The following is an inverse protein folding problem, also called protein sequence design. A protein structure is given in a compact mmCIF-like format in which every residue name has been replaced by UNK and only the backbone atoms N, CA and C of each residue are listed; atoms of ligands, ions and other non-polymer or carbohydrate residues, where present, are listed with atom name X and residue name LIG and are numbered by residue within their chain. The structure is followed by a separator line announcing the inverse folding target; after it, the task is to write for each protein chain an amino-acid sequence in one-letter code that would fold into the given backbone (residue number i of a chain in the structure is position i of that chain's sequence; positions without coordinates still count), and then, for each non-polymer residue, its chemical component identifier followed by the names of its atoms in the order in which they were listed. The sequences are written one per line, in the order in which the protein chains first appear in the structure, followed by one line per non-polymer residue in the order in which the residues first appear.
data_IF_775522307633
#
_entry.id   IF_775522307633
#
_cell.length_a   1.000
_cell.length_b   1.000
_cell.length_c   1.000
_cell.angle_alpha   90.00
_cell.angle_beta   90.00
_cell.angle_gamma   90.00
#
_symmetry.space_group_name_H-M   'P 1'
#
loop_
_entity.id
_entity.type
_entity.pdbx_description
1 polymer ?
#
# COMPACT_ATOMS: atom_id res chain seq x y z
N UNK A 1 50.34 35.49 1.39
CA UNK A 1 48.95 36.22 1.24
C UNK A 1 49.34 36.60 -0.11
N UNK A 2 48.18 36.31 -0.80
CA UNK A 2 46.78 36.02 -0.45
C UNK A 2 46.38 34.79 -2.04
N UNK A 3 46.09 33.39 -1.70
CA UNK A 3 45.58 32.77 -2.63
C UNK A 3 43.72 33.70 -2.03
N UNK A 4 43.12 34.20 -3.23
CA UNK A 4 41.68 34.92 -3.09
C UNK A 4 41.66 34.91 -4.59
N UNK A 5 40.30 34.70 -4.77
CA UNK A 5 39.69 34.46 -6.02
C UNK A 5 40.20 33.35 -6.83
N UNK A 6 39.47 32.50 -7.20
CA UNK A 6 38.78 31.76 -7.99
C UNK A 6 38.57 30.46 -7.37
N UNK A 7 37.35 30.23 -6.68
CA UNK A 7 37.00 28.73 -6.61
C UNK A 7 35.98 29.40 -5.39
N UNK A 8 34.47 29.52 -5.34
CA UNK A 8 33.72 28.50 -5.76
C UNK A 8 32.58 28.82 -6.44
N UNK A 9 32.46 28.26 -8.04
CA UNK A 9 31.09 28.22 -8.72
C UNK A 9 30.72 26.36 -8.49
N UNK A 10 30.85 25.52 -7.61
CA UNK A 10 31.13 24.32 -7.97
C UNK A 10 30.43 23.92 -6.09
N UNK A 11 29.21 23.92 -6.41
CA UNK A 11 28.26 23.34 -5.34
C UNK A 11 27.12 23.31 -5.00
N UNK A 12 26.10 23.53 -6.16
CA UNK A 12 24.90 23.45 -6.44
C UNK A 12 24.34 22.20 -7.49
N UNK A 13 24.64 21.22 -7.26
CA UNK A 13 24.78 20.07 -8.21
C UNK A 13 24.58 18.55 -7.70
N UNK A 14 23.89 18.62 -6.45
CA UNK A 14 23.83 17.18 -6.02
C UNK A 14 22.81 17.30 -5.01
N UNK A 15 22.10 16.10 -4.67
CA UNK A 15 20.79 16.36 -3.70
C UNK A 15 19.82 16.86 -4.43
N UNK A 16 18.88 16.44 -5.16
CA UNK A 16 17.81 16.08 -5.60
C UNK A 16 18.02 14.26 -5.73
N UNK A 17 18.20 13.90 -4.57
CA UNK A 17 17.77 12.63 -4.47
C UNK A 17 16.32 12.50 -4.28
N UNK A 18 15.65 12.52 -5.20
CA UNK A 18 13.99 12.05 -5.17
C UNK A 18 14.29 11.00 -4.55
N UNK A 19 13.52 11.16 -3.26
CA UNK A 19 13.00 9.65 -2.37
C UNK A 19 12.42 9.03 -2.84
N UNK A 20 12.05 7.97 -3.39
CA UNK A 20 11.65 7.42 -4.43
C UNK A 20 10.78 6.03 -3.32
N UNK A 21 10.14 7.03 -1.71
CA UNK A 21 10.08 6.23 -0.96
C UNK A 21 8.78 6.06 -0.76
N UNK A 22 8.01 6.59 -1.51
CA UNK A 22 6.36 6.34 -1.63
C UNK A 22 5.34 4.85 -1.61
N UNK A 23 6.69 3.84 -1.83
CA UNK A 23 5.83 2.39 -1.77
C UNK A 23 6.53 1.82 -0.46
N UNK A 24 5.87 1.32 -0.18
CA UNK A 24 5.87 0.92 1.67
C UNK A 24 6.14 -0.51 1.08
N UNK A 25 6.42 -1.23 0.20
CA UNK A 25 6.94 -2.39 -0.01
C UNK A 25 6.91 -2.64 -1.40
N UNK A 26 7.63 -3.81 -1.53
CA UNK A 26 9.06 -3.97 -2.70
C UNK A 26 8.52 -4.55 -4.29
N UNK A 27 7.08 -5.00 -4.00
CA UNK A 27 6.55 -5.09 -5.15
C UNK A 27 5.70 -4.10 -5.66
N UNK A 28 5.97 -2.77 -7.15
CA UNK A 28 5.27 -1.84 -7.30
C UNK A 28 4.87 -1.52 -8.41
N UNK A 29 3.78 -1.14 -8.37
CA UNK A 29 2.92 -0.79 -9.35
C UNK A 29 2.67 0.92 -10.28
N UNK A 30 3.29 1.31 -11.10
CA UNK A 30 3.45 3.07 -11.40
C UNK A 30 2.46 3.31 -12.13
N UNK A 31 0.85 2.76 -12.81
CA UNK A 31 0.18 3.41 -12.70
C UNK A 31 -1.31 4.19 -12.11
N UNK A 32 -0.86 4.24 -10.88
CA UNK A 32 -1.48 4.82 -9.39
C UNK A 32 -1.35 6.67 -9.59
N UNK A 33 -2.02 7.26 -9.77
CA UNK A 33 -2.18 8.54 -9.15
C UNK A 33 -0.98 8.36 -7.27
N UNK A 34 -0.08 9.46 -7.69
CA UNK A 34 0.44 9.09 -6.51
C UNK A 34 0.93 10.77 -6.06
N UNK A 35 0.19 11.50 -6.65
CA UNK A 35 -0.34 12.66 -6.27
C UNK A 35 -0.33 12.57 -4.14
N UNK A 36 0.01 13.62 -3.50
CA UNK A 36 -0.33 13.71 -2.32
C UNK A 36 -1.61 13.41 -1.50
N UNK A 37 -0.85 12.08 -0.52
CA UNK A 37 -2.14 11.26 -0.05
C UNK A 37 -0.97 11.69 1.40
N UNK A 38 -2.55 11.17 2.50
CA UNK A 38 -1.48 10.64 3.60
C UNK A 38 -1.26 10.01 3.86
N UNK A 39 -0.65 8.93 5.23
CA UNK A 39 -0.85 7.53 5.97
C UNK A 39 -2.02 7.73 6.73
N UNK A 40 -2.60 6.50 7.01
CA UNK A 40 -3.21 6.48 8.27
C UNK A 40 -2.26 5.89 9.34
N UNK A 41 -2.46 7.32 10.53
CA UNK A 41 -1.23 6.72 11.97
C UNK A 41 -2.42 5.67 12.97
N UNK A 42 -3.60 6.31 13.62
CA UNK A 42 -3.95 5.91 14.52
C UNK A 42 -5.84 5.72 14.51
N UNK A 43 -6.26 6.07 13.21
CA UNK A 43 -7.78 5.96 13.00
C UNK A 43 -7.90 5.50 11.05
N UNK A 44 -8.52 5.18 11.03
CA UNK A 44 -9.25 4.90 9.70
C UNK A 44 -9.92 5.93 9.18
N UNK A 45 -9.43 6.63 8.15
CA UNK A 45 -9.74 7.35 7.32
C UNK A 45 -10.95 7.13 5.90
N UNK A 46 -9.94 6.22 5.15
CA UNK A 46 -10.78 5.55 3.56
C UNK A 46 -11.55 4.21 4.95
N UNK A 47 -13.03 3.85 4.95
CA UNK A 47 -13.93 3.15 5.23
C UNK A 47 -14.29 1.83 4.11
N UNK A 48 -14.15 0.64 4.47
CA UNK A 48 -14.97 -0.45 4.15
C UNK A 48 -15.11 -1.64 4.58
N UNK A 49 -16.30 -2.46 4.14
CA UNK A 49 -16.56 -3.28 5.10
C UNK A 49 -15.29 -4.45 4.71
N UNK A 50 -15.57 -5.42 5.87
CA UNK A 50 -14.48 -6.37 5.74
C UNK A 50 -14.80 -7.51 4.39
N UNK A 51 -16.46 -7.71 4.16
CA UNK A 51 -17.32 -8.59 3.37
C UNK A 51 -16.46 -8.18 1.94
N UNK A 52 -16.13 -7.18 1.73
CA UNK A 52 -15.96 -6.72 0.62
C UNK A 52 -14.58 -6.62 -0.08
N UNK A 53 -13.30 -6.57 0.98
CA UNK A 53 -11.85 -6.78 1.05
C UNK A 53 -11.75 -8.61 0.69
N UNK A 54 -12.65 -9.26 1.74
CA UNK A 54 -12.93 -10.91 1.81
C UNK A 54 -13.17 -11.64 0.15
N UNK A 55 -14.08 -10.51 -0.65
CA UNK A 55 -14.78 -11.31 -1.69
C UNK A 55 -13.69 -10.61 -2.84
N UNK A 56 -13.00 -9.40 -2.94
CA UNK A 56 -11.75 -9.20 -3.73
C UNK A 56 -10.58 -10.26 -3.73
N UNK A 57 -10.06 -10.36 -2.14
CA UNK A 57 -9.26 -11.45 -2.14
C UNK A 57 -9.53 -13.28 -2.25
N UNK A 58 -11.05 -13.58 -2.38
CA UNK A 58 -11.20 -14.70 -2.79
C UNK A 58 -11.47 -15.11 -3.96
N UNK A 59 -12.18 -14.11 -4.88
CA UNK A 59 -11.81 -13.73 -6.17
C UNK A 59 -10.41 -14.53 -6.85
N UNK A 60 -9.89 -13.51 -6.20
CA UNK A 60 -8.58 -13.12 -6.83
C UNK A 60 -7.69 -14.41 -6.40
N UNK A 61 -7.99 -15.30 -5.60
CA UNK A 61 -7.60 -17.19 -5.41
C UNK A 61 -8.33 -17.89 -5.90
N UNK A 62 -9.76 -18.03 -6.96
CA UNK A 62 -10.50 -18.62 -7.36
C UNK A 62 -10.72 -19.63 -5.80
N UNK A 63 -11.54 -19.25 -4.87
CA UNK A 63 -12.04 -19.95 -4.00
C UNK A 63 -11.29 -21.62 -3.92
N UNK A 64 -11.44 -22.34 -4.28
CA UNK A 64 -10.92 -23.70 -4.43
C UNK A 64 -9.61 -23.74 -3.95
N UNK A 65 -8.98 -22.58 -4.37
CA UNK A 65 -7.36 -22.72 -3.82
C UNK A 65 -6.99 -22.51 -2.23
N UNK A 66 -7.72 -21.69 -1.86
CA UNK A 66 -7.86 -20.86 -0.33
C UNK A 66 -7.08 -22.29 0.51
N UNK A 67 -7.98 -23.37 1.04
CA UNK A 67 -7.27 -24.11 1.82
C UNK A 67 -5.49 -24.61 1.48
N UNK A 68 -5.06 -24.44 0.29
CA UNK A 68 -3.68 -24.50 -0.02
C UNK A 68 -2.81 -23.63 0.20
N UNK A 69 -3.22 -22.19 0.36
CA UNK A 69 -2.74 -20.88 0.46
C UNK A 69 -2.50 -20.96 1.91
N UNK A 70 -1.41 -20.45 1.83
CA UNK A 70 -0.90 -20.07 3.89
C UNK A 70 0.27 -19.07 3.67
N UNK A 71 0.12 -18.05 4.15
CA UNK A 71 1.08 -16.89 4.75
C UNK A 71 -0.02 -15.60 5.02
N UNK A 72 1.02 -14.79 4.67
CA UNK A 72 1.17 -13.45 5.08
C UNK A 72 1.00 -12.36 3.70
N UNK A 73 0.27 -11.50 3.25
CA UNK A 73 0.56 -10.69 2.20
C UNK A 73 0.19 -9.19 3.01
N UNK A 74 0.93 -8.26 2.45
CA UNK A 74 0.65 -6.82 2.95
C UNK A 74 0.75 -6.09 1.42
N UNK A 75 -0.44 -5.09 1.56
CA UNK A 75 -0.90 -4.10 0.60
C UNK A 75 -1.23 -2.60 1.20
N UNK A 76 -0.39 -1.85 -0.31
CA UNK A 76 -0.59 -0.48 -0.28
C UNK A 76 -1.46 -0.37 -1.04
N UNK A 77 -3.00 0.58 -0.79
CA UNK A 77 -3.52 0.97 -1.83
C UNK A 77 -4.10 2.10 -1.57
N UNK A 78 -3.78 3.06 -2.69
CA UNK A 78 -4.07 4.52 -2.78
C UNK A 78 -6.02 4.59 -2.86
N UNK A 79 -6.35 5.51 -2.00
CA UNK A 79 -7.52 5.75 -1.83
C UNK A 79 -8.13 6.90 -2.22
N UNK A 80 -8.82 6.96 -3.70
CA UNK A 80 -8.96 8.43 -4.24
C UNK A 80 -10.33 9.04 -3.39
N UNK A 81 -10.47 10.35 -3.39
CA UNK A 81 -11.87 10.65 -3.04
C UNK A 81 -13.29 10.70 -3.03
N UNK A 82 -13.34 9.75 -4.36
CA UNK A 82 -14.25 9.14 -5.22
C UNK A 82 -14.72 7.86 -4.70
N UNK A 83 -13.59 7.04 -3.42
CA UNK A 83 -13.61 6.46 -2.99
C UNK A 83 -12.52 5.27 -4.03
N UNK A 84 -12.71 5.70 -5.44
CA UNK A 84 -11.38 4.26 -6.05
C UNK A 84 -10.23 3.86 -5.21
N UNK A 85 -10.15 2.67 -5.68
CA UNK A 85 -8.82 2.10 -5.05
C UNK A 85 -8.02 2.15 -6.35
N UNK A 86 -6.23 2.10 -6.22
CA UNK A 86 -5.26 2.11 -6.71
C UNK A 86 -4.21 1.01 -5.84
N UNK A 87 -4.07 -0.66 -5.86
CA UNK A 87 -3.16 -1.24 -5.37
C UNK A 87 -1.60 -0.27 -5.81
N UNK A 88 -1.10 0.34 -5.14
CA UNK A 88 0.48 0.91 -5.44
C UNK A 88 1.78 -0.13 -5.24
N UNK A 89 1.44 -0.93 -3.93
CA UNK A 89 2.68 -1.72 -3.69
C UNK A 89 1.90 -2.89 -2.71
N UNK A 90 2.81 -4.19 -3.18
CA UNK A 90 2.70 -5.32 -1.53
C UNK A 90 3.99 -6.08 -1.84
N UNK A 91 3.64 -6.61 -0.30
CA UNK A 91 4.43 -7.79 0.02
C UNK A 91 3.54 -9.13 0.37
N UNK A 92 4.56 -10.14 -0.87
CA UNK A 92 3.93 -11.47 -0.72
C UNK A 92 4.77 -11.98 -0.08
N UNK A 93 3.67 -12.51 1.03
CA UNK A 93 5.10 -14.06 1.65
C UNK A 93 3.80 -15.23 1.70
N UNK A 94 3.19 -15.48 0.95
CA UNK A 94 1.99 -16.54 0.62
C UNK A 94 3.36 -17.68 0.10
N UNK A 95 2.95 -18.77 0.07
CA UNK A 95 3.21 -20.09 -0.30
C UNK A 95 3.16 -19.95 -2.17
N UNK A 96 2.37 -19.34 -2.44
CA UNK A 96 2.14 -18.85 -3.56
C UNK A 96 2.84 -17.74 -4.24
N UNK A 97 2.91 -18.09 -5.83
CA UNK A 97 3.34 -16.58 -6.52
C UNK A 97 2.25 -15.77 -7.78
N UNK A 98 2.29 -14.96 -8.68
CA UNK A 98 2.05 -14.54 -8.88
C UNK A 98 0.33 -13.51 -8.54
N UNK A 99 -0.18 -13.83 -7.43
CA UNK A 99 -1.13 -13.56 -7.16
C UNK A 99 -1.66 -11.62 -6.56
N UNK A 100 -0.41 -11.34 -6.45
CA UNK A 100 -0.30 -9.81 -6.40
C UNK A 100 -0.80 -9.58 -7.67
N UNK A 101 -1.03 -10.17 -9.00
CA UNK A 101 -0.82 -8.92 -9.89
C UNK A 101 -2.65 -9.47 -10.19
N UNK A 102 -2.62 -10.83 -10.25
CA UNK A 102 -4.47 -10.60 -9.85
C UNK A 102 -4.81 -9.68 -9.14
N UNK A 103 -4.33 -9.69 -7.80
CA UNK A 103 -5.19 -8.49 -6.99
C UNK A 103 -4.80 -7.69 -7.68
N UNK A 104 -3.64 -6.91 -8.54
CA UNK A 104 -4.48 -5.57 -8.56
C UNK A 104 -5.33 -5.17 -9.85
N UNK A 105 -5.94 -6.25 -10.22
CA UNK A 105 -7.23 -6.14 -11.18
C UNK A 105 -8.38 -5.85 -10.66
N UNK A 106 -7.79 -6.95 -9.39
CA UNK A 106 -9.76 -6.52 -8.80
C UNK A 106 -10.39 -5.84 -8.01
N UNK A 107 -8.79 -5.12 -7.11
CA UNK A 107 -8.79 -4.16 -6.45
C UNK A 107 -9.02 -2.46 -6.97
N UNK A 108 -8.53 -2.58 -8.23
CA UNK A 108 -8.48 -1.30 -9.06
C UNK A 108 -9.94 -0.96 -9.58
N UNK A 109 -10.16 -2.01 -10.03
CA UNK A 109 -11.94 -2.20 -10.65
C UNK A 109 -12.83 -2.35 -10.13
N UNK A 110 -12.65 -2.96 -8.96
CA UNK A 110 -14.01 -3.99 -8.13
C UNK A 110 -14.04 -3.22 -6.55
N UNK A 111 -12.89 -2.47 -6.13
CA UNK A 111 -12.87 -2.48 -4.74
C UNK A 111 -12.94 -0.93 -4.87
N UNK A 112 -14.54 -0.65 -3.84
CA UNK A 112 -14.76 0.93 -4.15
C UNK A 112 -14.61 0.87 -2.48
N UNK A 113 -14.68 2.05 -1.67
CA UNK A 113 -14.11 2.21 -0.79
C UNK A 113 -15.42 3.31 -0.29
N UNK A 114 -16.20 3.97 0.73
CA UNK A 114 -16.76 5.13 1.25
C UNK A 114 -15.60 6.60 1.11
N UNK A 115 -16.44 7.24 0.30
CA UNK A 115 -15.84 8.34 0.16
C UNK A 115 -15.16 8.97 1.15
N UNK A 116 -13.60 8.90 0.74
CA UNK A 116 -12.70 9.55 2.05
C UNK A 116 -12.76 11.04 2.28
N UNK A 117 -12.71 11.88 3.61
CA UNK A 117 -12.71 13.24 3.32
C UNK A 117 -11.07 14.16 2.91
N UNK A 118 -10.01 12.74 2.55
CA UNK A 118 -9.10 12.88 2.31
C UNK A 118 -8.75 12.22 1.63
N UNK A 119 -7.17 11.96 0.20
CA UNK A 119 -6.42 10.79 -0.52
C UNK A 119 -5.90 10.25 0.85
N UNK A 120 -5.85 8.92 0.85
CA UNK A 120 -5.12 8.21 1.88
C UNK A 120 -3.75 6.89 1.09
N UNK A 121 -3.31 6.64 1.44
CA UNK A 121 -2.67 5.25 1.57
C UNK A 121 -3.09 4.31 2.45
N UNK A 122 -4.15 3.45 2.46
CA UNK A 122 -4.49 2.17 2.96
C UNK A 122 -3.49 0.86 3.12
N UNK A 123 -3.10 1.27 4.62
CA UNK A 123 -2.75 -0.31 4.82
C UNK A 123 -3.11 -1.58 5.25
N UNK A 124 -3.15 -2.46 4.24
CA UNK A 124 -3.74 -3.77 4.49
C UNK A 124 -3.10 -4.95 4.76
N UNK A 125 -2.88 -5.61 6.12
CA UNK A 125 -1.91 -7.31 6.02
C UNK A 125 -3.13 -8.32 6.04
N UNK A 126 -3.47 -9.00 5.32
CA UNK A 126 -4.16 -10.06 4.56
C UNK A 126 -3.54 -11.23 5.15
N UNK A 127 -3.55 -12.56 6.22
CA UNK A 127 -3.02 -13.90 6.55
C UNK A 127 -4.24 -14.75 6.04
N UNK A 128 -3.53 -15.60 5.26
CA UNK A 128 -4.54 -17.01 4.79
C UNK A 128 -3.77 -17.74 5.55
N UNK A 129 -4.41 -18.86 6.13
CA UNK A 129 -4.09 -20.26 6.89
C UNK A 129 -5.44 -21.13 6.97
N UNK A 130 -5.30 -22.21 6.58
CA UNK A 130 -6.30 -23.18 6.83
C UNK A 130 -7.38 -22.58 6.12
N UNK A 131 -7.60 -22.17 5.09
CA UNK A 131 -8.65 -21.41 4.18
C UNK A 131 -9.42 -20.18 4.81
N UNK A 132 -9.07 -19.70 5.67
CA UNK A 132 -9.44 -18.89 6.92
C UNK A 132 -8.39 -17.37 6.47
N UNK A 133 -9.24 -16.29 6.23
CA UNK A 133 -8.57 -14.63 5.69
C UNK A 133 -9.09 -14.25 6.65
N UNK A 134 -8.23 -13.80 7.30
CA UNK A 134 -7.73 -12.50 8.57
C UNK A 134 -7.31 -10.98 7.61
N UNK A 135 -7.81 -9.93 8.29
CA UNK A 135 -7.16 -8.77 7.78
C UNK A 135 -7.18 -7.64 8.65
N UNK A 136 -6.27 -7.25 8.18
CA UNK A 136 -5.64 -6.04 9.63
C UNK A 136 -5.51 -5.07 9.25
N UNK A 137 -5.86 -4.07 9.11
CA UNK A 137 -5.81 -2.33 8.86
C UNK A 137 -3.99 -1.70 9.86
N UNK A 138 -3.55 -1.06 8.91
CA UNK A 138 -2.35 -1.02 9.43
C UNK A 138 -2.28 0.71 9.45
N UNK A 139 -2.03 0.90 10.25
CA UNK A 139 -1.18 2.65 10.76
C UNK A 139 0.40 2.86 10.28
N UNK A 140 0.79 4.01 9.80
CA UNK A 140 2.43 4.27 9.98
C UNK A 140 2.71 5.61 10.45
N UNK A 141 3.18 5.39 11.79
CA UNK A 141 3.23 6.49 12.60
C UNK A 141 4.71 6.79 12.28
N UNK A 142 5.94 8.05 12.85
CA UNK A 142 7.09 8.46 12.35
C UNK A 142 7.64 7.69 14.13
N UNK A 143 6.81 7.84 15.50
CA UNK A 143 7.03 6.83 16.46
C UNK A 143 6.86 6.04 16.47
N UNK A 144 5.57 5.28 15.71
CA UNK A 144 5.14 4.11 16.17
C UNK A 144 5.33 2.94 15.29
N UNK A 145 5.88 3.36 13.88
CA UNK A 145 6.47 2.24 12.87
C UNK A 145 4.59 2.00 12.10
N UNK A 146 4.71 0.64 11.45
CA UNK A 146 4.03 -0.18 11.11
C UNK A 146 3.41 -0.48 12.58
N UNK A 147 1.41 -0.60 12.38
CA UNK A 147 0.88 -0.73 13.85
C UNK A 147 -0.23 -0.76 13.49
N UNK A 148 -0.88 -2.05 13.95
CA UNK A 148 -2.48 -2.51 13.90
C UNK A 148 -3.42 -1.07 14.21
N UNK A 149 -4.47 -0.44 13.46
CA UNK A 149 -5.30 0.57 13.84
C UNK A 149 -6.91 -0.28 14.83
N UNK A 150 -6.62 0.08 15.30
CA UNK A 150 -8.10 0.32 16.14
C UNK A 150 -9.20 0.61 15.39
N UNK A 151 -9.85 -0.05 15.10
CA UNK A 151 -11.47 0.18 14.11
C UNK A 151 -12.40 0.65 15.18
#
# INVERSE_FOLDING_TARGET
MKYLFALPLIIILVFSLNSYSQNLFPNTFEDCNTERFALEVDTTTAKIADSKLISIISTGLDQENLENVNGIMALQVIVELDGSSCLLSYDNRLNIEGFGSKLKTEIDKNLKWLEPSKKVAAIVSIRIQDGLIEFKRLGMGGDKGIHELQN
#
